data_IF_798827961442
#
_entry.id   IF_798827961442
#
_cell.length_a   1.000
_cell.length_b   1.000
_cell.length_c   1.000
_cell.angle_alpha   90.00
_cell.angle_beta   90.00
_cell.angle_gamma   90.00
#
_symmetry.space_group_name_H-M   'P 1'
#
loop_
_entity.id
_entity.type
_entity.pdbx_description
1 polymer ?
#
# COMPACT_ATOMS: atom_id res chain seq x y z
N UNK A 1 -2.52 -6.26 1.53
CA UNK A 1 -1.93 -6.58 -0.15
C UNK A 1 -0.62 -7.51 0.05
N UNK A 2 -0.73 -8.38 -0.70
CA UNK A 2 0.16 -9.51 -0.06
C UNK A 2 1.07 -8.96 -1.62
N UNK A 3 2.66 -9.60 -1.20
CA UNK A 3 3.65 -9.59 -2.53
C UNK A 3 2.88 -10.01 -3.47
N UNK A 4 2.85 -10.67 -3.82
CA UNK A 4 1.86 -11.42 -5.20
C UNK A 4 0.51 -10.78 -5.72
N UNK A 5 0.38 -9.32 -5.38
CA UNK A 5 -1.05 -8.97 -5.62
C UNK A 5 -2.54 -8.99 -4.96
N UNK A 6 -2.08 -10.39 -5.46
CA UNK A 6 -3.32 -11.64 -5.25
C UNK A 6 -4.80 -10.63 -6.45
N UNK A 7 -4.85 -10.28 -7.06
CA UNK A 7 -5.26 -10.15 -8.01
C UNK A 7 -6.10 -11.40 -8.73
N UNK A 8 -7.43 -11.24 -9.04
CA UNK A 8 -8.13 -12.01 -9.95
C UNK A 8 -7.82 -12.11 -11.73
N UNK A 9 -6.68 -12.25 -11.65
CA UNK A 9 -6.43 -12.41 -13.44
C UNK A 9 -7.59 -12.11 -14.15
N UNK A 10 -8.56 -13.19 -14.30
CA UNK A 10 -9.49 -13.79 -15.32
C UNK A 10 -10.99 -12.26 -15.08
N UNK A 11 -10.79 -11.53 -14.48
CA UNK A 11 -11.96 -10.51 -14.25
C UNK A 11 -10.92 -8.95 -14.44
N UNK A 12 -12.33 -8.21 -14.49
CA UNK A 12 -11.93 -7.09 -15.18
C UNK A 12 -11.50 -6.15 -13.64
N UNK A 13 -10.80 -4.67 -14.08
CA UNK A 13 -10.63 -3.95 -12.67
C UNK A 13 -11.54 -3.73 -11.79
N UNK A 14 -12.26 -3.52 -12.85
CA UNK A 14 -13.97 -2.99 -11.84
C UNK A 14 -14.65 -4.28 -11.22
N UNK A 15 -14.54 -5.39 -11.90
CA UNK A 15 -14.79 -6.57 -10.65
C UNK A 15 -13.87 -6.84 -9.59
N UNK A 16 -12.55 -6.79 -10.08
CA UNK A 16 -12.01 -6.44 -8.95
C UNK A 16 -11.77 -5.49 -7.74
N UNK A 17 -12.12 -4.30 -8.12
CA UNK A 17 -12.34 -3.46 -7.29
C UNK A 17 -14.22 -3.69 -6.38
N UNK A 18 -15.05 -4.53 -7.08
CA UNK A 18 -16.46 -4.65 -7.21
C UNK A 18 -15.83 -5.70 -5.53
N UNK A 19 -15.18 -6.43 -5.51
CA UNK A 19 -14.50 -7.65 -4.71
C UNK A 19 -14.70 -6.94 -3.36
N UNK A 20 -13.65 -6.12 -3.32
CA UNK A 20 -13.18 -5.32 -2.14
C UNK A 20 -14.54 -4.39 -1.10
N UNK A 21 -15.18 -4.62 -2.17
CA UNK A 21 -16.64 -3.51 -1.57
C UNK A 21 -17.51 -4.78 -0.75
N UNK A 22 -16.91 -6.31 -1.23
CA UNK A 22 -18.35 -7.13 -0.70
C UNK A 22 -17.59 -7.63 0.57
N UNK A 23 -16.60 -7.19 1.02
CA UNK A 23 -15.81 -7.38 2.51
C UNK A 23 -16.11 -6.46 3.25
N UNK A 24 -17.59 -5.84 3.36
CA UNK A 24 -18.03 -4.65 3.78
C UNK A 24 -18.57 -5.41 5.24
N UNK A 25 -17.65 -4.61 6.81
CA UNK A 25 -17.58 -4.55 7.79
C UNK A 25 -18.97 -3.12 8.05
N UNK A 26 -19.77 -4.02 8.56
CA UNK A 26 -21.24 -2.47 8.77
C UNK A 26 -20.87 -1.69 9.20
N UNK A 27 -21.74 -0.68 9.10
CA UNK A 27 -21.07 0.99 8.91
C UNK A 27 -21.31 1.13 10.29
N UNK A 28 -21.22 0.65 11.57
CA UNK A 28 -21.57 1.10 12.88
C UNK A 28 -20.04 0.93 13.11
N UNK A 29 -19.28 0.58 12.51
CA UNK A 29 -17.84 0.55 12.92
C UNK A 29 -16.78 1.72 12.82
N UNK A 30 -17.41 3.07 12.27
CA UNK A 30 -16.19 4.45 12.17
C UNK A 30 -14.96 4.74 11.61
N UNK A 31 -15.12 3.79 10.28
CA UNK A 31 -13.97 3.86 9.22
C UNK A 31 -14.45 4.58 8.13
N UNK A 32 -13.16 5.30 7.53
CA UNK A 32 -13.69 6.18 6.14
C UNK A 32 -14.25 5.29 4.96
N UNK A 33 -15.49 5.21 4.56
CA UNK A 33 -16.04 4.56 3.50
C UNK A 33 -15.31 5.09 2.10
N UNK A 34 -14.45 4.21 1.09
CA UNK A 34 -14.42 4.69 0.25
C UNK A 34 -15.58 4.07 -0.84
N UNK A 35 -15.72 4.57 -1.41
CA UNK A 35 -16.68 3.99 -2.98
C UNK A 35 -15.75 3.98 -4.14
N UNK A 36 -16.08 3.86 -5.02
CA UNK A 36 -15.36 3.86 -6.16
C UNK A 36 -14.80 5.38 -6.91
N UNK A 37 -15.87 6.18 -7.03
CA UNK A 37 -15.41 7.43 -7.27
C UNK A 37 -13.73 7.94 -6.18
N UNK A 38 -13.97 7.45 -4.97
CA UNK A 38 -13.26 8.45 -3.76
C UNK A 38 -11.66 7.49 -4.33
N UNK A 39 -11.73 6.05 -4.51
CA UNK A 39 -10.80 5.34 -4.64
C UNK A 39 -10.32 5.68 -6.24
N UNK A 40 -10.82 5.57 -7.03
CA UNK A 40 -10.20 6.27 -8.11
C UNK A 40 -9.59 8.13 -8.26
N UNK A 41 -10.25 8.42 -7.31
CA UNK A 41 -9.13 9.86 -7.21
C UNK A 41 -7.58 9.58 -6.47
N UNK A 42 -7.76 8.75 -5.79
CA UNK A 42 -6.25 8.20 -5.90
C UNK A 42 -5.45 7.59 -6.80
N UNK A 43 -6.25 7.22 -7.46
CA UNK A 43 -5.49 6.38 -8.65
C UNK A 43 -6.25 6.34 -10.06
N UNK A 44 -6.27 7.68 -10.56
CA UNK A 44 -6.99 8.25 -11.54
C UNK A 44 -6.71 7.28 -13.46
N UNK A 45 -5.26 6.71 -12.85
CA UNK A 45 -4.34 6.20 -14.27
C UNK A 45 -5.83 4.97 -14.09
N UNK A 46 -6.30 3.83 -13.27
CA UNK A 46 -7.42 3.32 -13.87
C UNK A 46 -8.67 3.30 -14.13
N UNK A 47 -9.30 4.77 -14.35
CA UNK A 47 -10.14 5.27 -15.27
C UNK A 47 -10.61 4.49 -16.41
N UNK A 48 -9.09 4.86 -16.96
CA UNK A 48 -9.32 3.95 -18.58
C UNK A 48 -9.06 2.66 -18.94
N UNK A 49 -8.88 2.25 -17.50
CA UNK A 49 -8.41 0.42 -17.48
C UNK A 49 -9.68 -0.38 -17.03
N UNK A 50 -10.74 0.44 -16.51
CA UNK A 50 -12.12 -0.60 -15.81
C UNK A 50 -12.38 -1.67 -16.16
N UNK A 51 -12.48 -1.47 -17.75
CA UNK A 51 -12.90 -2.92 -18.23
C UNK A 51 -11.94 -3.87 -18.87
N UNK A 52 -10.33 -3.08 -18.81
CA UNK A 52 -9.31 -4.31 -18.80
C UNK A 52 -8.64 -5.29 -17.81
N UNK A 53 -8.98 -6.41 -18.39
CA UNK A 53 -8.94 -7.71 -17.29
C UNK A 53 -7.39 -7.51 -16.69
N UNK A 54 -7.39 -7.98 -15.55
CA UNK A 54 -6.25 -7.78 -15.04
C UNK A 54 -4.86 -8.47 -15.23
N UNK A 55 -4.46 -9.32 -15.99
CA UNK A 55 -3.93 -9.98 -16.37
C UNK A 55 -3.11 -9.15 -18.05
N UNK A 56 -3.73 -8.26 -18.45
CA UNK A 56 -3.69 -7.24 -19.21
C UNK A 56 -2.93 -6.18 -18.94
N UNK A 57 -3.08 -6.12 -17.73
CA UNK A 57 -2.37 -4.75 -17.51
C UNK A 57 -0.59 -4.84 -16.93
N UNK A 58 -0.09 -4.07 -16.94
CA UNK A 58 1.42 -4.03 -16.35
C UNK A 58 1.30 -3.99 -15.27
N UNK A 59 2.97 -4.36 -14.74
CA UNK A 59 3.07 -4.88 -13.30
C UNK A 59 2.67 -3.79 -12.14
N UNK A 60 3.00 -2.71 -12.89
CA UNK A 60 2.32 -1.30 -11.65
C UNK A 60 0.93 -0.92 -11.98
N UNK A 61 0.39 -1.30 -12.90
CA UNK A 61 -1.13 -1.40 -12.84
C UNK A 61 -1.82 -2.39 -11.71
N UNK A 62 -1.27 -3.10 -12.45
CA UNK A 62 -1.82 -4.20 -11.38
C UNK A 62 -1.39 -3.59 -9.62
N UNK A 63 -0.23 -3.63 -9.11
CA UNK A 63 -0.08 -3.09 -8.00
C UNK A 63 -1.23 -2.39 -7.26
N UNK A 64 -1.22 -0.81 -8.42
CA UNK A 64 -2.74 -0.07 -8.00
C UNK A 64 -3.68 -0.56 -7.67
N UNK A 65 -4.39 -1.68 -9.00
CA UNK A 65 -5.65 -1.69 -8.38
C UNK A 65 -5.34 -2.79 -7.90
N UNK A 66 -4.38 -3.72 -6.82
CA UNK A 66 -4.00 -4.24 -5.63
C UNK A 66 -4.48 -3.42 -4.68
N UNK A 67 -3.95 -1.85 -4.13
CA UNK A 67 -4.34 -1.11 -3.54
C UNK A 67 -5.66 -0.93 -3.30
N UNK A 68 -6.13 -0.74 -4.88
CA UNK A 68 -7.39 0.11 -4.85
C UNK A 68 -8.76 -0.80 -4.44
N UNK A 69 -8.11 -2.17 -4.67
CA UNK A 69 -9.14 -3.20 -4.11
C UNK A 69 -9.06 -2.86 -2.56
N UNK A 70 -8.21 -2.87 -2.04
CA UNK A 70 -7.80 -3.41 -0.74
C UNK A 70 -8.42 -2.21 0.01
N UNK A 71 -8.72 -1.21 -0.09
CA UNK A 71 -9.32 0.06 -0.37
C UNK A 71 -10.93 0.25 -0.66
N UNK A 72 -11.33 -0.16 -1.58
CA UNK A 72 -12.59 -0.23 -1.44
C UNK A 72 -13.71 -1.29 -0.32
N UNK A 73 -14.14 -0.19 0.15
CA UNK A 73 -14.91 -0.61 0.87
C UNK A 73 -14.74 0.43 2.45
N UNK A 74 -15.17 -0.09 3.75
CA UNK A 74 -14.85 0.39 5.04
C UNK A 74 -13.40 0.05 5.94
N UNK A 75 -12.33 1.09 5.21
CA UNK A 75 -11.11 0.74 5.73
C UNK A 75 -10.41 1.83 6.99
N UNK A 76 -9.71 0.69 7.92
CA UNK A 76 -8.95 1.42 9.21
C UNK A 76 -7.51 1.14 8.88
N UNK A 77 -7.39 0.40 7.85
CA UNK A 77 -5.97 -0.18 8.34
C UNK A 77 -5.48 -0.77 6.60
N UNK A 78 -4.43 -0.69 6.55
CA UNK A 78 -4.22 -0.90 5.32
C UNK A 78 -2.77 -1.38 5.58
N UNK A 79 -2.79 -2.85 4.95
CA UNK A 79 -1.24 -3.76 5.18
C UNK A 79 -0.77 -3.90 4.22
N UNK A 80 0.41 -3.60 3.42
CA UNK A 80 1.34 -3.57 2.44
C UNK A 80 2.70 -4.83 2.81
N UNK A 81 2.62 -5.30 1.55
CA UNK A 81 3.86 -6.44 1.95
C UNK A 81 4.84 -6.20 0.81
N UNK A 82 5.61 -5.54 0.72
CA UNK A 82 6.56 -5.05 -0.33
C UNK A 82 5.68 -4.40 -1.99
N UNK A 83 5.04 -3.01 -1.30
CA UNK A 83 5.05 -2.74 -2.47
C UNK A 83 5.13 -2.53 -3.51
N UNK A 84 6.38 -2.03 -3.25
CA UNK A 84 7.70 -1.23 -4.04
C UNK A 84 8.22 -2.40 -5.24
N UNK A 85 8.52 -3.50 -5.05
CA UNK A 85 9.10 -5.35 -5.12
C UNK A 85 9.09 -4.56 -6.75
N UNK A 86 10.03 -4.85 -7.43
CA UNK A 86 9.81 -5.31 -9.10
C UNK A 86 9.02 -4.08 -9.99
N UNK A 87 9.18 -2.82 -9.48
CA UNK A 87 8.15 -1.70 -10.59
C UNK A 87 9.47 -1.21 -10.66
N UNK A 88 8.73 -0.10 -11.47
CA UNK A 88 9.45 0.86 -12.65
C UNK A 88 9.49 1.94 -11.68
N UNK A 89 10.65 3.04 -11.42
CA UNK A 89 10.91 4.02 -10.80
C UNK A 89 9.92 5.33 -10.44
N UNK A 90 9.03 5.47 -12.01
CA UNK A 90 8.10 6.15 -11.95
C UNK A 90 6.77 5.05 -11.48
N UNK A 91 6.36 4.28 -11.75
CA UNK A 91 5.25 3.67 -10.70
C UNK A 91 5.86 4.19 -9.40
N UNK A 92 7.05 3.55 -8.83
CA UNK A 92 7.26 3.64 -7.38
C UNK A 92 6.99 5.36 -7.03
N UNK A 93 7.20 5.93 -7.49
CA UNK A 93 6.92 7.45 -7.25
C UNK A 93 5.54 7.99 -7.13
N UNK A 94 4.84 7.44 -8.43
CA UNK A 94 3.10 7.44 -7.93
C UNK A 94 2.76 6.49 -6.74
N UNK A 95 3.18 5.42 -6.55
CA UNK A 95 2.63 5.04 -5.47
C UNK A 95 2.83 5.73 -3.87
N UNK A 96 4.22 6.45 -4.30
CA UNK A 96 4.88 6.63 -3.15
C UNK A 96 3.24 7.60 -2.26
N UNK A 97 3.22 8.99 -4.04
CA UNK A 97 2.61 9.71 -3.69
C UNK A 97 0.82 10.02 -3.39
N UNK A 98 0.66 8.31 -3.47
CA UNK A 98 -0.62 7.93 -3.32
C UNK A 98 -0.66 7.26 -1.88
N UNK A 99 0.47 6.84 -1.41
CA UNK A 99 0.17 6.49 0.07
C UNK A 99 0.97 7.52 0.88
N UNK A 100 1.58 8.64 0.85
CA UNK A 100 1.52 9.95 1.44
C UNK A 100 0.07 10.94 1.88
N UNK A 101 -0.54 10.56 0.06
CA UNK A 101 -1.91 11.24 1.04
C UNK A 101 -2.77 10.11 1.84
N UNK A 102 -2.59 9.41 1.49
CA UNK A 102 -3.08 8.06 2.52
C UNK A 102 -2.95 8.33 3.54
N UNK A 103 -1.89 8.30 4.22
CA UNK A 103 -1.84 7.80 5.56
C UNK A 103 -2.09 9.00 6.47
N UNK A 104 -2.84 10.15 5.54
CA UNK A 104 -3.51 11.23 6.48
C UNK A 104 -5.47 10.67 6.71
N UNK A 105 -5.60 9.67 6.01
CA UNK A 105 -6.91 9.09 6.16
C UNK A 105 -7.34 7.35 6.51
N UNK A 106 -5.87 6.54 6.78
CA UNK A 106 -6.24 5.45 6.75
C UNK A 106 -4.78 5.39 7.46
N UNK A 107 -4.82 4.25 8.66
CA UNK A 107 -3.33 3.55 9.12
C UNK A 107 -2.62 2.85 8.16
N UNK A 108 -1.47 2.91 8.16
CA UNK A 108 -0.98 2.39 6.78
C UNK A 108 0.13 1.49 7.65
N UNK A 109 0.41 0.33 7.70
CA UNK A 109 1.77 -0.80 8.05
C UNK A 109 2.03 -1.15 6.61
N UNK A 110 3.66 -1.15 6.54
CA UNK A 110 4.42 -1.30 5.01
C UNK A 110 5.50 -2.14 5.43
N UNK A 111 5.77 -3.21 5.05
CA UNK A 111 6.82 -4.48 4.62
C UNK A 111 7.34 -4.25 4.29
N UNK A 112 8.68 -4.02 4.14
CA UNK A 112 9.76 -3.08 3.07
C UNK A 112 10.99 -2.93 3.15
N UNK A 113 11.84 -3.73 2.25
CA UNK A 113 13.49 -3.41 2.42
C UNK A 113 14.08 -2.55 2.21
N UNK A 114 13.79 -1.42 1.15
CA UNK A 114 13.75 -0.37 0.70
C UNK A 114 13.51 0.69 1.62
N UNK A 115 14.93 1.04 2.28
CA UNK A 115 14.66 1.58 3.77
C UNK A 115 14.82 3.23 3.54
N UNK A 116 15.57 3.51 2.29
CA UNK A 116 15.45 4.86 2.24
C UNK A 116 13.91 5.38 1.50
N UNK A 117 13.39 4.44 0.55
CA UNK A 117 11.83 4.90 0.93
C UNK A 117 10.94 5.09 1.25
N UNK A 118 10.81 3.91 2.46
CA UNK A 118 9.85 3.77 3.55
C UNK A 118 9.85 4.35 4.80
N UNK A 119 11.45 4.88 5.01
CA UNK A 119 11.12 5.87 5.87
C UNK A 119 11.12 7.19 5.93
N UNK A 120 11.01 7.59 4.52
CA UNK A 120 10.46 8.71 4.42
C UNK A 120 8.82 9.34 4.18
N UNK A 121 8.30 7.85 4.40
CA UNK A 121 6.80 7.48 4.99
C UNK A 121 6.38 7.37 5.76
N UNK A 122 7.63 6.71 6.75
CA UNK A 122 6.52 6.04 7.94
C UNK A 122 7.11 7.41 9.19
N UNK A 123 5.86 7.78 10.00
CA UNK A 123 5.82 8.07 11.09
C UNK A 123 6.70 6.92 12.42
N UNK A 124 6.57 5.95 11.99
CA UNK A 124 7.10 4.96 13.21
C UNK A 124 7.68 3.50 12.31
N UNK A 125 8.97 2.82 13.04
CA UNK A 125 9.29 1.86 12.56
C UNK A 125 9.38 0.92 13.31
N UNK A 126 8.89 -0.33 13.34
CA UNK A 126 9.78 -1.13 14.33
C UNK A 126 10.31 -2.39 12.89
N UNK A 127 11.22 -2.67 13.66
CA UNK A 127 12.36 -3.84 13.04
C UNK A 127 12.35 -5.20 13.73
N UNK A 128 12.19 -6.30 13.59
CA UNK A 128 11.55 -7.73 13.33
C UNK A 128 12.88 -8.22 13.40
N UNK A 129 13.68 -9.33 14.47
CA UNK A 129 14.78 -10.41 14.32
C UNK A 129 14.11 -11.46 14.51
N UNK A 130 13.79 -12.70 14.21
CA UNK A 130 13.68 -14.01 14.39
C UNK A 130 11.92 -14.02 15.13
N UNK A 131 10.84 -13.35 14.60
CA UNK A 131 9.50 -13.33 15.21
C UNK A 131 9.52 -12.32 16.43
N UNK A 132 10.61 -11.48 16.84
CA UNK A 132 10.32 -10.84 18.18
C UNK A 132 10.59 -9.10 17.46
N UNK A 133 10.49 -8.04 18.47
CA UNK A 133 10.17 -6.92 18.06
C UNK A 133 11.79 -6.59 18.40
N UNK A 134 12.92 -6.42 17.62
CA UNK A 134 13.98 -5.54 18.32
C UNK A 134 13.93 -3.90 18.51
N UNK A 135 13.53 -3.85 17.77
CA UNK A 135 13.82 -2.16 17.86
C UNK A 135 12.22 -1.36 17.60
N UNK A 136 11.76 -0.31 18.19
CA UNK A 136 10.82 0.29 17.75
C UNK A 136 10.95 1.65 18.04
N UNK A 137 10.54 2.38 17.01
CA UNK A 137 10.67 4.25 17.28
C UNK A 137 10.33 5.30 16.78
N UNK A 138 10.37 6.61 16.56
CA UNK A 138 10.25 7.22 15.48
C UNK A 138 11.50 7.03 14.51
N UNK A 139 10.60 7.23 12.78
CA UNK A 139 11.35 7.30 11.63
C UNK A 139 12.58 8.28 11.87
N UNK A 140 12.11 9.36 11.99
CA UNK A 140 12.95 10.59 12.20
C UNK A 140 14.66 10.46 12.04
N UNK A 141 14.68 9.70 13.59
CA UNK A 141 16.39 9.76 13.91
C UNK A 141 17.25 8.15 12.64
N UNK A 142 16.38 7.49 12.12
CA UNK A 142 16.63 6.52 10.90
C UNK A 142 17.00 7.64 10.10
N UNK A 143 16.76 8.32 9.36
CA UNK A 143 16.95 9.00 8.30
C UNK A 143 17.50 10.00 8.49
N UNK A 144 18.07 10.58 9.47
CA UNK A 144 19.12 11.67 9.88
C UNK A 144 21.06 11.24 10.38
N UNK A 145 20.82 9.83 11.10
CA UNK A 145 21.42 9.24 11.55
C UNK A 145 21.89 7.84 10.66
N UNK A 146 22.77 7.77 10.11
CA UNK A 146 23.49 6.57 8.87
C UNK A 146 23.59 5.76 9.87
N UNK A 147 24.68 6.46 11.15
CA UNK A 147 25.16 5.35 12.05
C UNK A 147 24.24 4.32 13.23
N UNK A 148 23.56 5.31 13.55
CA UNK A 148 22.19 4.89 14.07
C UNK A 148 21.29 3.80 13.31
N UNK A 149 21.10 3.98 12.25
CA UNK A 149 20.39 3.17 11.48
C UNK A 149 20.71 1.76 11.03
N UNK A 150 22.07 1.85 10.57
CA UNK A 150 23.33 1.06 10.52
C UNK A 150 23.21 -0.11 11.80
N UNK A 151 23.53 0.20 12.95
CA UNK A 151 23.37 -0.28 14.00
C UNK A 151 21.95 -0.74 14.37
N UNK A 152 20.76 -0.17 14.63
CA UNK A 152 19.43 -0.53 14.32
C UNK A 152 19.12 -1.61 13.20
N UNK A 153 19.72 -1.48 11.88
CA UNK A 153 18.65 -2.31 10.77
C UNK A 153 19.88 -3.43 10.24
N UNK A 154 21.28 -3.52 10.78
CA UNK A 154 21.97 -4.35 10.57
C UNK A 154 22.72 -4.39 9.13
N UNK A 155 22.85 -2.92 8.72
CA UNK A 155 23.17 -2.66 7.17
C UNK A 155 24.63 -2.23 6.97
#
# INVERSE_FOLDING_TARGET
>A
VPQGRGLFAGMTVRDNLALGRLCRIDSNTGGVFWDEEKVLSYFPKLRDRMDTHADYLSGGEQQMVAVARALSGNVKLLLLDEPFEGLAPAVIQDLFTVFDRLRSEVSIIIVEHNLDLVLTLADRVFALERGSVFHQGPAEPLLTDIDYRKKILWI
#
